data_IF_170328480931
#
_entry.id   IF_170328480931
#
_cell.length_a   1.000
_cell.length_b   1.000
_cell.length_c   1.000
_cell.angle_alpha   90.00
_cell.angle_beta   90.00
_cell.angle_gamma   90.00
#
_symmetry.space_group_name_H-M   'P 1'
#
loop_
_entity.id
_entity.type
_entity.pdbx_description
1 polymer ?
#
# COMPACT_ATOMS: atom_id res chain seq x y z
N UNK A 1 3.11 -4.81 -11.70
CA UNK A 1 3.62 -3.14 -11.48
C UNK A 1 4.53 -3.16 -11.41
N UNK A 2 4.93 -1.75 -10.87
CA UNK A 2 6.10 -0.93 -10.92
C UNK A 2 7.46 -1.80 -10.29
N UNK A 3 8.58 -1.73 -10.18
CA UNK A 3 9.57 -2.46 -9.41
C UNK A 3 9.20 -1.89 -8.30
N UNK A 4 9.57 -2.89 -7.29
CA UNK A 4 9.38 -2.66 -5.84
C UNK A 4 8.02 -2.35 -5.36
N UNK A 5 7.30 -2.79 -6.51
CA UNK A 5 5.61 -2.82 -5.74
C UNK A 5 5.14 -4.69 -5.85
N UNK A 6 4.01 -4.59 -4.85
CA UNK A 6 3.21 -5.98 -4.89
C UNK A 6 2.43 -6.00 -5.69
N UNK A 7 2.05 -6.94 -6.44
CA UNK A 7 0.98 -7.30 -7.09
C UNK A 7 0.47 -8.58 -6.55
N UNK A 8 -1.23 -7.95 -6.53
CA UNK A 8 -2.38 -8.88 -5.78
C UNK A 8 -3.75 -8.23 -6.39
N UNK A 9 -3.88 -9.15 -7.08
CA UNK A 9 -5.46 -9.40 -7.80
C UNK A 9 -6.17 -8.12 -8.25
N UNK A 10 -5.22 -8.30 -9.48
CA UNK A 10 -4.78 -7.31 -10.61
C UNK A 10 -4.69 -5.77 -9.89
N UNK A 11 -4.13 -5.03 -8.44
CA UNK A 11 -3.72 -3.93 -7.90
C UNK A 11 -1.85 -4.36 -8.00
N UNK A 12 -1.58 -3.01 -7.91
CA UNK A 12 -0.46 -3.01 -7.43
C UNK A 12 -0.11 -2.03 -5.65
N UNK A 13 0.18 -2.59 -4.68
CA UNK A 13 0.27 -2.23 -3.56
C UNK A 13 1.70 -1.67 -3.34
N UNK A 14 2.09 -0.73 -2.31
CA UNK A 14 3.29 0.03 -2.17
C UNK A 14 3.06 0.24 -0.59
N UNK A 15 3.65 0.10 0.12
CA UNK A 15 3.80 0.11 1.61
C UNK A 15 4.57 1.14 2.05
N UNK A 16 4.68 2.34 2.29
CA UNK A 16 4.97 3.72 2.61
C UNK A 16 5.48 3.06 3.63
N UNK A 17 6.58 3.54 4.52
CA UNK A 17 7.32 3.24 5.92
C UNK A 17 7.04 5.06 6.83
N UNK A 18 6.92 5.57 6.25
CA UNK A 18 6.52 6.92 6.73
C UNK A 18 5.05 6.99 7.40
N UNK A 19 4.96 7.96 8.72
CA UNK A 19 4.03 7.93 9.43
C UNK A 19 3.30 10.16 8.83
N UNK A 20 2.72 9.77 8.37
CA UNK A 20 1.75 10.65 8.08
C UNK A 20 0.54 10.90 8.23
N UNK A 21 -0.23 12.40 8.01
CA UNK A 21 -1.37 12.16 7.74
C UNK A 21 -1.81 11.81 6.77
N UNK A 22 -3.87 11.68 6.70
CA UNK A 22 -4.25 10.53 5.54
C UNK A 22 -4.08 11.85 4.59
N UNK A 23 -4.77 12.70 4.33
CA UNK A 23 -4.34 13.78 3.23
C UNK A 23 -2.65 13.78 2.46
N UNK A 24 -1.73 13.90 3.64
CA UNK A 24 -0.62 13.86 2.97
C UNK A 24 0.22 12.48 2.35
N UNK A 25 -1.00 11.22 3.05
CA UNK A 25 -0.70 10.29 2.66
C UNK A 25 -1.04 10.01 1.08
N UNK A 26 -2.36 10.68 0.95
CA UNK A 26 -2.79 10.37 -0.59
C UNK A 26 -2.08 11.16 -1.40
N UNK A 27 -1.71 12.64 -1.05
CA UNK A 27 -0.76 13.67 -2.31
C UNK A 27 0.54 12.32 -2.44
N UNK A 28 1.36 11.87 -1.59
CA UNK A 28 2.00 11.50 -1.85
C UNK A 28 1.96 10.11 -2.97
N UNK A 29 1.25 9.20 -2.40
CA UNK A 29 0.50 8.27 -3.65
C UNK A 29 0.11 8.64 -5.26
N UNK A 30 -0.15 9.83 -5.02
CA UNK A 30 -0.33 11.02 -6.16
C UNK A 30 0.55 11.27 -6.82
N UNK A 31 1.86 11.85 -6.19
CA UNK A 31 3.43 11.62 -6.77
C UNK A 31 4.04 10.62 -7.38
N UNK A 32 3.21 10.03 -6.91
CA UNK A 32 3.65 8.67 -7.39
C UNK A 32 3.31 7.27 -8.56
N UNK A 33 1.87 8.43 -9.48
CA UNK A 33 1.18 8.06 -9.75
C UNK A 33 0.10 7.26 -9.44
N UNK A 34 -0.37 7.21 -8.27
CA UNK A 34 -1.30 5.95 -7.90
C UNK A 34 -1.96 6.82 -6.42
N UNK A 35 -2.69 5.63 -5.85
CA UNK A 35 -3.90 6.54 -4.94
C UNK A 35 -4.13 5.86 -3.66
N UNK A 36 -4.15 6.53 -2.71
CA UNK A 36 -3.83 5.83 -1.02
C UNK A 36 -4.92 4.66 -0.97
N UNK A 37 -4.17 3.46 -0.64
CA UNK A 37 -4.81 1.84 -0.94
C UNK A 37 -6.62 1.96 -0.16
N UNK A 38 -7.30 1.80 -0.49
CA UNK A 38 -8.38 1.21 0.46
C UNK A 38 -8.61 0.18 -0.01
N UNK A 39 -8.22 -0.89 1.17
CA UNK A 39 -8.56 -1.81 1.25
C UNK A 39 -9.53 -3.18 1.67
N UNK A 40 -10.11 -3.10 0.98
CA UNK A 40 -11.44 -4.16 1.45
C UNK A 40 -11.82 -5.66 1.33
N UNK A 41 -10.37 -6.40 1.00
CA UNK A 41 -10.39 -7.89 0.76
C UNK A 41 -9.29 -7.89 1.89
N UNK A 42 -9.89 -8.96 2.29
CA UNK A 42 -9.03 -9.83 4.10
C UNK A 42 -7.35 -10.25 3.25
N UNK A 43 -7.28 -10.88 2.10
CA UNK A 43 -6.19 -11.46 1.93
C UNK A 43 -5.46 -10.31 1.53
N UNK A 44 -5.52 -8.68 0.88
CA UNK A 44 -4.88 -8.17 0.37
C UNK A 44 -4.42 -7.75 1.55
N UNK A 45 -5.35 -7.45 2.77
CA UNK A 45 -4.69 -6.72 4.10
C UNK A 45 -3.94 -7.77 4.85
N UNK A 46 -3.97 -9.03 4.90
CA UNK A 46 -2.72 -9.64 5.13
C UNK A 46 -1.35 -9.83 4.54
N UNK A 47 -1.67 -9.38 3.31
CA UNK A 47 -0.70 -9.40 2.56
C UNK A 47 0.10 -8.10 3.00
N UNK A 48 -0.32 -7.10 3.01
CA UNK A 48 0.05 -6.00 3.47
C UNK A 48 0.86 -5.92 4.88
N UNK A 49 0.15 -6.47 5.62
CA UNK A 49 0.60 -6.73 7.15
C UNK A 49 1.77 -7.75 7.08
N UNK A 50 2.05 -8.70 6.60
CA UNK A 50 3.46 -9.32 6.18
C UNK A 50 4.46 -8.15 5.63
N UNK A 51 3.73 -7.56 4.75
CA UNK A 51 4.77 -6.54 3.83
C UNK A 51 5.68 -5.50 5.42
N UNK A 52 4.26 -5.15 5.96
CA UNK A 52 5.20 -4.32 7.01
C UNK A 52 5.95 -4.66 8.29
N UNK A 53 6.38 -6.10 8.06
CA UNK A 53 6.64 -7.14 8.99
C UNK A 53 6.11 -7.23 10.16
N UNK A 54 4.85 -7.03 10.37
CA UNK A 54 3.95 -7.12 11.44
C UNK A 54 3.48 -8.54 11.08
N UNK A 55 4.10 -9.57 11.87
CA UNK A 55 3.32 -11.12 11.84
C UNK A 55 3.21 -11.00 13.59
N UNK A 56 2.01 -11.22 13.48
CA UNK A 56 1.48 -11.52 14.75
C UNK A 56 1.43 -13.23 14.61
#
# INVERSE_FOLDING_TARGET
CPSDWVGYNGFCYYLSRDSVTWDQGQERCSELGASLAIVKDEKAMDLLFRLRGNVD
#
